data_IF_157936718709
#
_entry.id   IF_157936718709
#
_cell.length_a   1.000
_cell.length_b   1.000
_cell.length_c   1.000
_cell.angle_alpha   90.00
_cell.angle_beta   90.00
_cell.angle_gamma   90.00
#
_symmetry.space_group_name_H-M   'P 1'
#
loop_
_entity.id
_entity.type
_entity.pdbx_description
1 polymer ?
#
# COMPACT_ATOMS: atom_id res chain seq x y z
N UNK A 1 -6.32 17.56 15.98
CA UNK A 1 -4.75 17.27 15.07
C UNK A 1 -5.20 17.64 14.03
N UNK A 2 -5.24 18.13 12.92
CA UNK A 2 -5.53 18.63 11.73
C UNK A 2 -5.79 17.29 10.45
N UNK A 3 -6.14 15.99 10.83
CA UNK A 3 -6.31 14.94 10.20
C UNK A 3 -5.19 14.92 9.14
N UNK A 4 -4.28 15.65 9.02
CA UNK A 4 -3.50 15.82 7.54
C UNK A 4 -2.60 14.02 7.79
N UNK A 5 -2.59 13.57 6.17
CA UNK A 5 -1.82 12.24 6.56
C UNK A 5 -0.53 12.81 5.30
N UNK A 6 0.00 11.82 5.78
CA UNK A 6 1.53 11.31 5.00
C UNK A 6 1.92 10.42 5.22
N UNK A 7 2.36 9.68 4.22
CA UNK A 7 3.02 8.61 3.29
C UNK A 7 4.16 9.00 3.33
N UNK A 8 5.37 7.54 3.47
CA UNK A 8 6.74 7.77 3.10
C UNK A 8 6.96 6.39 3.05
N UNK A 9 8.03 5.84 1.83
CA UNK A 9 8.31 4.41 1.77
C UNK A 9 9.90 4.81 1.31
N UNK A 10 10.79 4.18 2.06
CA UNK A 10 12.41 3.78 1.24
C UNK A 10 12.16 2.19 1.09
N UNK A 11 13.40 2.02 0.08
CA UNK A 11 13.65 0.50 -0.18
C UNK A 11 15.11 0.57 -0.56
N UNK A 12 15.93 -0.36 0.10
CA UNK A 12 17.32 -0.78 -0.81
C UNK A 12 16.75 -1.28 -1.76
N UNK A 13 15.76 -1.89 -2.52
CA UNK A 13 15.13 -2.57 -3.74
C UNK A 13 16.05 -4.47 -3.88
N UNK A 14 15.29 -4.94 -4.59
CA UNK A 14 15.49 -6.74 -4.42
C UNK A 14 17.12 -7.23 -4.86
N UNK A 15 17.50 -8.13 -4.23
CA UNK A 15 18.60 -8.82 -4.37
C UNK A 15 18.86 -9.15 -5.59
N UNK A 16 20.59 -9.05 -6.29
CA UNK A 16 20.89 -9.62 -7.25
C UNK A 16 19.78 -8.86 -8.84
N UNK A 17 19.39 -7.49 -8.57
CA UNK A 17 18.67 -7.01 -9.67
C UNK A 17 19.83 -6.08 -10.17
N UNK A 18 19.40 -6.05 -11.29
CA UNK A 18 20.62 -5.21 -12.57
C UNK A 18 20.70 -3.24 -12.37
N UNK A 19 21.49 -3.40 -12.56
CA UNK A 19 21.79 -1.13 -12.04
C UNK A 19 21.08 -0.98 -13.07
N UNK A 20 19.96 0.31 -12.52
CA UNK A 20 19.12 1.01 -12.85
C UNK A 20 17.73 0.29 -12.55
N UNK A 21 17.52 -0.84 -12.09
CA UNK A 21 16.02 -1.62 -11.57
C UNK A 21 15.43 -0.05 -11.07
N UNK A 22 14.29 0.04 -11.69
CA UNK A 22 13.35 1.01 -10.46
C UNK A 22 12.13 0.19 -10.24
N UNK A 23 11.86 -0.21 -8.67
CA UNK A 23 10.93 -0.64 -8.47
C UNK A 23 9.05 0.25 -8.14
N UNK A 24 8.41 -0.14 -7.15
CA UNK A 24 7.21 0.19 -6.61
C UNK A 24 7.49 1.45 -5.79
N UNK A 25 8.45 1.38 -5.11
CA UNK A 25 8.82 2.49 -3.80
C UNK A 25 8.79 4.12 -4.08
N UNK A 26 9.52 4.09 -5.15
CA UNK A 26 9.66 5.94 -5.58
C UNK A 26 8.43 6.05 -6.50
N UNK A 27 7.71 5.70 -7.11
CA UNK A 27 6.90 5.65 -8.04
C UNK A 27 5.43 6.08 -7.14
N UNK A 28 5.03 7.20 -6.90
CA UNK A 28 3.34 7.94 -6.32
C UNK A 28 2.47 6.68 -7.18
N UNK A 29 1.07 6.46 -6.48
CA UNK A 29 -0.02 5.72 -7.08
C UNK A 29 0.50 4.11 -6.75
N UNK A 30 1.89 3.86 -7.12
CA UNK A 30 2.36 2.18 -6.99
C UNK A 30 2.83 2.07 -5.61
N UNK A 31 3.77 2.05 -5.22
CA UNK A 31 4.26 1.94 -3.73
C UNK A 31 3.50 3.17 -2.86
N UNK A 32 2.94 4.32 -2.92
CA UNK A 32 2.62 4.83 -1.56
C UNK A 32 1.48 5.76 -2.47
N UNK A 33 0.47 6.50 -1.83
CA UNK A 33 -0.43 7.14 -1.93
C UNK A 33 -1.08 7.93 -0.64
N UNK A 34 -1.38 9.06 -0.61
CA UNK A 34 -1.50 10.16 0.03
C UNK A 34 -2.38 10.75 -0.44
N UNK A 35 -4.04 11.16 0.03
CA UNK A 35 -4.98 11.94 -0.41
C UNK A 35 -6.20 12.20 -0.02
N UNK A 36 -7.37 12.82 0.10
CA UNK A 36 -8.35 12.70 0.77
C UNK A 36 -8.10 12.43 2.19
N UNK A 37 -7.46 12.58 3.13
CA UNK A 37 -7.45 11.95 4.40
C UNK A 37 -6.94 10.54 4.38
N UNK A 38 -6.58 9.96 3.69
CA UNK A 38 -6.41 8.59 3.70
C UNK A 38 -4.54 8.24 3.09
N UNK A 39 -4.25 7.24 3.72
CA UNK A 39 -2.75 6.89 3.37
C UNK A 39 -2.11 5.89 3.27
N UNK A 40 -1.84 4.99 2.30
CA UNK A 40 -1.50 3.69 1.98
C UNK A 40 0.03 3.45 1.47
N UNK A 41 0.58 2.37 1.97
CA UNK A 41 1.81 1.92 1.30
C UNK A 41 2.14 0.72 0.87
N UNK A 42 2.86 0.16 0.31
CA UNK A 42 2.86 -1.08 -0.41
C UNK A 42 4.27 -1.48 -0.13
N UNK A 43 4.75 -2.87 -0.16
CA UNK A 43 5.71 -3.34 0.41
C UNK A 43 5.57 -5.26 -0.97
N UNK A 44 6.26 -5.46 -1.13
CA UNK A 44 6.67 -6.73 -2.37
C UNK A 44 7.23 -6.98 -3.62
N UNK A 45 6.66 -7.10 -4.34
CA UNK A 45 6.95 -8.04 -5.85
C UNK A 45 6.70 -6.27 -6.48
N UNK A 46 8.23 -5.25 -6.68
CA UNK A 46 7.87 -4.70 -7.14
C UNK A 46 7.27 -3.95 -8.35
N UNK A 47 7.17 -4.75 -9.48
CA UNK A 47 7.08 -5.13 -10.67
C UNK A 47 5.53 -5.50 -10.82
N UNK A 48 5.09 -6.24 -10.23
CA UNK A 48 3.64 -6.93 -9.88
C UNK A 48 2.73 -5.08 -8.95
N UNK A 49 3.37 -4.88 -8.20
CA UNK A 49 2.67 -3.40 -7.86
C UNK A 49 2.69 -2.18 -8.61
N UNK A 50 4.00 -2.45 -8.72
CA UNK A 50 3.75 -1.01 -9.76
C UNK A 50 2.61 -1.15 -11.37
N UNK A 51 2.63 -2.40 -12.13
CA UNK A 51 1.62 -3.07 -13.49
C UNK A 51 0.41 -2.56 -12.51
N UNK A 52 0.04 -2.66 -11.18
CA UNK A 52 -1.48 -2.52 -11.06
C UNK A 52 -1.56 -1.02 -10.53
N UNK A 53 -0.43 -0.29 -10.08
CA UNK A 53 -0.78 1.04 -9.45
C UNK A 53 -1.58 0.51 -8.06
N UNK A 54 -1.23 -0.49 -7.41
CA UNK A 54 -1.86 -1.00 -6.04
C UNK A 54 -2.04 0.38 -5.24
N UNK A 55 -1.03 0.76 -4.98
CA UNK A 55 -1.94 2.01 -3.67
C UNK A 55 -3.13 3.23 -3.99
N UNK A 56 -2.81 3.61 -5.37
CA UNK A 56 -4.26 4.39 -6.04
C UNK A 56 -5.35 3.60 -6.18
N UNK A 57 -5.50 1.96 -7.20
CA UNK A 57 -6.12 1.09 -7.04
C UNK A 57 -6.97 0.85 -5.60
N UNK A 58 -6.45 0.65 -4.31
CA UNK A 58 -6.99 0.52 -3.41
C UNK A 58 -7.59 1.89 -2.63
N UNK A 59 -6.82 3.15 -3.12
CA UNK A 59 -7.38 4.24 -2.75
C UNK A 59 -8.50 4.75 -3.62
N UNK A 60 -9.08 4.17 -4.49
CA UNK A 60 -9.92 4.49 -6.09
C UNK A 60 -11.22 3.53 -5.26
N UNK A 61 -10.89 2.26 -4.51
CA UNK A 61 -11.91 1.34 -4.02
C UNK A 61 -12.28 2.07 -2.52
N UNK A 62 -11.76 2.90 -2.06
CA UNK A 62 -11.37 3.62 -0.48
C UNK A 62 -13.08 5.01 -1.00
N UNK A 63 -12.17 5.60 -1.91
CA UNK A 63 -12.73 7.23 -1.90
C UNK A 63 -13.94 7.02 -2.66
N UNK A 64 -13.89 6.12 -3.87
CA UNK A 64 -14.69 6.36 -5.10
C UNK A 64 -16.00 5.28 -5.39
N UNK A 65 -15.52 3.68 -4.60
CA UNK A 65 -16.51 2.92 -4.74
C UNK A 65 -17.12 2.96 -2.86
N UNK A 66 -16.74 3.50 -2.02
CA UNK A 66 -17.22 3.38 -0.61
C UNK A 66 -16.82 2.13 0.36
N UNK A 67 -16.19 1.28 -0.62
CA UNK A 67 -15.51 0.22 0.36
C UNK A 67 -14.44 0.85 1.68
N UNK A 68 -15.00 -0.18 2.91
CA UNK A 68 -13.60 -0.07 3.54
C UNK A 68 -12.61 -0.46 3.37
N UNK A 69 -11.45 0.25 4.40
CA UNK A 69 -10.12 0.10 4.25
C UNK A 69 -9.56 -1.54 4.11
N UNK A 70 -9.85 -2.26 5.03
CA UNK A 70 -10.19 -3.68 4.91
C UNK A 70 -10.65 -4.69 3.91
N UNK A 71 -11.81 -4.17 3.27
CA UNK A 71 -12.40 -4.59 2.35
C UNK A 71 -11.85 -4.84 0.66
N UNK A 72 -11.30 -2.62 1.13
CA UNK A 72 -10.23 -2.36 -0.49
C UNK A 72 -9.10 -3.49 -0.34
N UNK A 73 -8.31 -3.52 0.97
CA UNK A 73 -7.18 -4.13 0.71
C UNK A 73 -6.89 -5.75 0.45
N UNK A 74 -8.53 -6.39 0.95
CA UNK A 74 -8.26 -7.67 0.80
C UNK A 74 -9.11 -7.99 -0.55
N UNK A 75 -9.80 -7.45 -0.82
CA UNK A 75 -10.66 -7.51 -2.52
C UNK A 75 -8.92 -6.91 -3.60
N UNK A 76 -8.41 -6.15 -2.97
CA UNK A 76 -7.48 -5.52 -4.41
C UNK A 76 -6.41 -6.76 -4.28
N UNK A 77 -5.98 -7.25 -3.42
CA UNK A 77 -4.69 -8.26 -3.11
C UNK A 77 -5.54 -9.75 -3.67
N UNK A 78 -6.47 -10.16 -3.72
CA UNK A 78 -6.97 -11.37 -3.97
C UNK A 78 -7.65 -11.31 -5.15
N UNK A 79 -8.18 -10.17 -6.35
CA UNK A 79 -8.18 -10.05 -7.42
C UNK A 79 -6.97 -10.13 -8.05
N UNK A 80 -5.78 -9.02 -7.77
CA UNK A 80 -5.35 -9.12 -8.71
C UNK A 80 -3.72 -9.63 -8.64
N UNK A 81 -3.85 -10.39 -7.41
CA UNK A 81 -2.63 -11.15 -7.04
C UNK A 81 -2.42 -13.10 -7.04
N UNK A 82 -2.21 -13.32 -7.87
CA UNK A 82 -1.71 -14.86 -7.62
C UNK A 82 -0.94 -15.03 -5.94
N UNK A 83 -1.34 -16.30 -5.53
CA UNK A 83 -0.59 -16.48 -4.37
C UNK A 83 0.64 -17.03 -4.17
N UNK A 84 1.45 -16.35 -5.45
CA UNK A 84 2.58 -16.88 -5.44
C UNK A 84 3.20 -15.27 -5.78
N UNK A 85 2.83 -14.25 -5.80
CA UNK A 85 2.95 -12.83 -5.91
C UNK A 85 3.08 -11.95 -4.72
N UNK A 86 4.01 -12.34 -3.82
CA UNK A 86 3.96 -11.72 -2.35
C UNK A 86 4.17 -9.83 -2.84
N UNK A 87 2.79 -9.55 -1.93
CA UNK A 87 2.26 -8.23 -1.71
C UNK A 87 2.01 -7.93 -0.31
N UNK A 88 2.36 -6.24 0.33
CA UNK A 88 1.58 -6.13 1.59
C UNK A 88 0.85 -4.88 1.67
N UNK A 89 0.01 -4.84 2.36
CA UNK A 89 -0.01 -2.91 2.64
C UNK A 89 0.00 -2.40 3.60
N UNK A 90 -0.17 -1.47 4.49
CA UNK A 90 -0.59 -0.68 5.27
C UNK A 90 -1.25 0.56 4.94
N UNK A 91 -2.42 0.88 5.75
CA UNK A 91 -3.08 2.38 5.60
C UNK A 91 -3.52 2.83 7.07
N UNK A 92 -3.54 4.20 6.61
CA UNK A 92 -3.99 4.90 7.68
C UNK A 92 -5.13 5.80 7.45
N UNK A 93 -6.23 6.42 8.24
CA UNK A 93 -7.13 7.48 7.81
C UNK A 93 -6.70 8.71 8.57
N UNK A 94 -7.84 9.63 8.42
CA UNK A 94 -7.71 11.29 9.00
C UNK A 94 -8.04 10.97 10.64
N UNK A 95 -9.50 10.17 10.46
CA UNK A 95 -9.54 9.44 12.43
C UNK A 95 -8.76 8.64 12.98
N UNK A 96 -7.96 8.00 12.03
CA UNK A 96 -6.61 7.38 12.71
C UNK A 96 -7.14 6.19 12.80
N UNK A 97 -7.66 5.52 12.34
CA UNK A 97 -8.07 4.01 11.98
C UNK A 97 -6.72 3.66 11.03
N UNK A 98 -5.85 2.47 11.02
CA UNK A 98 -5.10 1.60 10.50
C UNK A 98 -5.25 0.28 9.92
N UNK A 99 -5.14 -0.22 8.94
CA UNK A 99 -5.11 -1.33 8.86
C UNK A 99 -4.19 -1.89 8.05
N UNK A 100 -3.53 -3.24 8.23
CA UNK A 100 -2.47 -3.64 7.04
C UNK A 100 -3.01 -4.80 7.15
N UNK A 101 -2.47 -5.52 5.42
CA UNK A 101 -2.76 -6.41 5.01
C UNK A 101 -1.88 -7.42 4.02
N UNK A 102 -1.45 -8.65 4.04
CA UNK A 102 -0.89 -9.03 2.91
C UNK A 102 -0.79 -10.53 2.50
N UNK A 103 -0.61 -11.42 1.23
CA UNK A 103 -1.04 -12.28 1.46
C UNK A 103 0.56 -13.25 1.66
N UNK A 104 1.48 -12.66 2.33
CA UNK A 104 2.99 -13.41 2.78
C UNK A 104 3.03 -12.53 4.04
N UNK A 105 4.12 -12.80 4.66
CA UNK A 105 4.24 -12.75 6.03
C UNK A 105 4.86 -11.67 5.49
N UNK A 106 4.25 -10.19 6.37
CA UNK A 106 4.56 -8.47 6.26
C UNK A 106 4.69 -8.44 8.05
N UNK A 107 5.59 -7.96 8.30
CA UNK A 107 6.04 -7.37 9.46
C UNK A 107 5.41 -5.67 9.75
N UNK A 108 4.57 -5.58 10.42
CA UNK A 108 3.86 -3.98 10.17
C UNK A 108 3.89 -3.50 12.03
N UNK A 109 3.55 -2.55 12.36
CA UNK A 109 2.73 -2.04 13.64
C UNK A 109 1.87 -0.91 13.39
N UNK A 110 0.91 -0.66 14.07
CA UNK A 110 0.26 0.83 14.63
C UNK A 110 -0.19 0.88 15.51
N UNK A 111 0.51 2.06 16.02
CA UNK A 111 0.55 3.18 17.12
C UNK A 111 -0.96 4.16 17.34
N UNK A 112 -1.53 4.23 18.23
CA UNK A 112 -2.07 5.73 18.51
C UNK A 112 -1.05 6.27 19.71
N UNK A 113 -1.89 7.52 20.04
CA UNK A 113 -1.39 8.15 21.22
C UNK A 113 -2.42 8.35 22.27
N UNK A 114 -3.48 7.84 22.00
CA UNK A 114 -5.21 7.76 22.64
C UNK A 114 -4.15 7.56 24.19
#
# INVERSE_FOLDING_TARGET
>A
MQGRIAVATSTGGCSDRPPGRVGDVPLPGCGFWAESGIGIAATGIGEAITREMLCFRVHGQILQMGASMPEAFEEVISERFDKKTDVGLIGINQHGETYAHANTNMPWAAWSSD
#
